data_IF_024349486279
#
_entry.id   IF_024349486279
#
_cell.length_a   1.000
_cell.length_b   1.000
_cell.length_c   1.000
_cell.angle_alpha   90.00
_cell.angle_beta   90.00
_cell.angle_gamma   90.00
#
_symmetry.space_group_name_H-M   'P 1'
#
loop_
_entity.id
_entity.type
_entity.pdbx_description
1 polymer ?
#
# COMPACT_ATOMS: atom_id res chain seq x y z
N UNK A 1 -3.42 4.68 16.34
CA UNK A 1 -2.87 6.16 15.35
C UNK A 1 -1.10 5.90 15.61
N UNK A 2 -0.95 5.48 16.84
CA UNK A 2 0.59 5.67 17.15
C UNK A 2 1.63 5.13 16.10
N UNK A 3 2.18 3.51 16.61
CA UNK A 3 2.68 3.28 15.75
C UNK A 3 2.47 2.41 14.33
N UNK A 4 1.29 2.42 14.38
CA UNK A 4 0.53 1.81 13.08
C UNK A 4 0.75 2.66 12.02
N UNK A 5 1.02 2.07 10.70
CA UNK A 5 0.86 2.66 9.39
C UNK A 5 0.40 2.35 8.25
N UNK A 6 -0.35 3.03 7.71
CA UNK A 6 -1.42 2.70 6.51
C UNK A 6 0.02 2.90 4.83
N UNK A 7 0.01 1.82 4.42
CA UNK A 7 0.97 1.88 3.57
C UNK A 7 0.84 1.78 1.81
N UNK A 8 0.68 2.69 0.97
CA UNK A 8 1.07 2.21 -0.25
C UNK A 8 1.86 1.84 -0.77
N UNK A 9 1.79 0.41 -1.20
CA UNK A 9 3.32 -0.42 -2.16
C UNK A 9 3.50 -0.22 -3.62
N UNK A 10 4.01 0.10 -4.58
CA UNK A 10 3.86 0.27 -6.03
C UNK A 10 5.03 -0.53 -6.06
N UNK A 11 4.78 -1.98 -6.70
CA UNK A 11 5.68 -2.76 -7.15
C UNK A 11 5.78 -3.03 -8.69
N UNK A 12 6.83 -3.54 -9.75
CA UNK A 12 7.22 -4.31 -10.63
C UNK A 12 5.89 -5.45 -10.85
N UNK A 13 5.50 -6.00 -11.59
CA UNK A 13 4.73 -7.11 -11.80
C UNK A 13 4.63 -7.48 -13.84
N UNK A 14 5.85 -7.62 -13.79
CA UNK A 14 5.71 -8.13 -14.95
C UNK A 14 4.81 -9.09 -16.40
N UNK A 15 4.00 -10.07 -15.30
CA UNK A 15 2.89 -10.84 -15.81
C UNK A 15 1.24 -9.82 -15.47
N UNK A 16 1.81 -8.84 -14.96
CA UNK A 16 0.93 -7.76 -15.27
C UNK A 16 0.67 -6.82 -16.13
N UNK A 17 -0.83 -6.83 -16.81
CA UNK A 17 -0.96 -6.19 -18.24
C UNK A 17 -0.25 -4.57 -18.31
N UNK A 18 0.09 -3.93 -17.15
CA UNK A 18 0.72 -2.59 -16.65
C UNK A 18 2.35 -2.45 -16.76
N UNK A 19 2.05 -3.89 -16.04
CA UNK A 19 3.84 -4.10 -15.69
C UNK A 19 4.04 -3.87 -14.53
N UNK A 20 2.63 -3.20 -13.62
CA UNK A 20 3.38 -2.57 -11.95
C UNK A 20 1.51 -2.86 -11.15
N UNK A 21 1.99 -3.01 -10.10
CA UNK A 21 0.56 -2.98 -9.18
C UNK A 21 0.82 -2.24 -7.83
N UNK A 22 -0.33 -1.71 -7.52
CA UNK A 22 -0.66 -1.04 -6.14
C UNK A 22 -1.17 -2.04 -5.23
N UNK A 23 -0.27 -2.15 -4.10
CA UNK A 23 -1.11 -2.80 -2.85
C UNK A 23 -1.32 -1.61 -1.60
N UNK A 24 -2.17 -2.31 -0.90
CA UNK A 24 -2.22 -1.56 0.21
C UNK A 24 -1.68 -2.76 1.73
N UNK A 25 -0.48 -1.96 2.10
CA UNK A 25 -0.26 -3.05 3.80
C UNK A 25 -0.57 -2.26 4.91
N UNK A 26 -1.18 -2.65 5.70
CA UNK A 26 -1.20 -2.07 6.88
C UNK A 26 0.44 -2.84 8.00
N UNK A 27 1.06 -1.65 8.56
CA UNK A 27 2.16 -2.11 9.55
C UNK A 27 2.35 -1.77 10.97
N UNK A 28 2.66 -2.42 11.58
CA UNK A 28 2.94 -1.94 13.15
C UNK A 28 4.74 -2.30 13.31
N UNK A 29 5.36 -1.21 14.00
CA UNK A 29 6.68 -1.20 14.26
C UNK A 29 6.49 -0.94 15.12
N UNK A 30 8.09 -1.72 16.32
CA UNK A 30 8.29 -1.46 17.74
C UNK A 30 9.62 -1.67 17.66
N UNK A 31 10.36 -1.30 18.47
CA UNK A 31 12.29 -1.80 18.81
C UNK A 31 11.89 -2.96 19.06
N UNK A 32 12.57 -3.68 18.58
CA UNK A 32 12.49 -4.98 18.84
C UNK A 32 12.80 -5.53 20.49
N UNK A 33 13.30 -5.30 21.29
CA UNK A 33 12.98 -4.90 22.97
C UNK A 33 11.36 -5.20 23.24
N UNK A 34 10.78 -4.66 22.50
CA UNK A 34 9.13 -4.71 22.95
C UNK A 34 8.71 -5.68 21.89
N UNK A 35 9.00 -6.38 21.11
CA UNK A 35 8.00 -7.03 20.14
C UNK A 35 7.28 -7.93 20.75
N UNK A 36 7.02 -7.82 22.01
CA UNK A 36 5.73 -9.13 22.74
C UNK A 36 4.62 -8.14 21.90
N UNK A 37 4.46 -6.99 22.07
CA UNK A 37 3.30 -6.19 21.62
C UNK A 37 3.07 -6.70 20.46
N UNK A 38 3.99 -6.58 19.17
CA UNK A 38 3.75 -7.57 17.64
C UNK A 38 2.66 -8.80 17.69
N UNK A 39 3.98 -9.48 18.59
CA UNK A 39 3.24 -10.75 18.56
C UNK A 39 1.84 -11.10 19.15
N UNK A 40 1.40 -10.50 20.12
CA UNK A 40 0.00 -9.98 20.71
C UNK A 40 -0.97 -9.25 19.76
N UNK A 41 -0.75 -8.52 18.94
CA UNK A 41 -1.42 -7.94 18.02
C UNK A 41 -1.73 -9.21 16.82
N UNK A 42 -0.36 -9.72 16.28
CA UNK A 42 -0.72 -11.01 15.57
C UNK A 42 -1.56 -11.99 15.90
N UNK A 43 -1.54 -12.38 17.14
CA UNK A 43 -1.81 -13.55 17.52
C UNK A 43 -3.30 -13.08 18.29
N UNK A 44 -3.47 -11.81 17.89
CA UNK A 44 -5.55 -11.31 18.27
C UNK A 44 -6.02 -11.21 16.75
N UNK A 45 -5.23 -10.93 15.27
CA UNK A 45 -5.65 -10.46 14.08
C UNK A 45 -5.50 -12.41 13.57
N UNK A 46 -4.54 -13.34 13.70
CA UNK A 46 -4.13 -14.41 12.86
C UNK A 46 -3.78 -14.34 11.82
N UNK A 47 -3.35 -13.46 11.05
CA UNK A 47 -2.80 -12.65 10.08
C UNK A 47 -1.58 -12.18 10.05
N UNK A 48 -1.00 -11.47 9.15
CA UNK A 48 -0.04 -10.92 8.54
C UNK A 48 1.57 -11.64 9.38
N UNK A 49 2.74 -11.06 9.25
CA UNK A 49 4.31 -11.55 9.20
C UNK A 49 4.58 -10.92 10.04
N UNK A 50 5.78 -11.11 10.98
CA UNK A 50 6.76 -9.89 11.92
C UNK A 50 8.09 -10.21 11.19
N UNK A 51 8.63 -9.27 10.85
CA UNK A 51 9.82 -9.37 10.56
C UNK A 51 10.83 -8.06 11.29
N UNK A 52 12.20 -8.57 11.61
CA UNK A 52 12.91 -7.85 12.17
C UNK A 52 14.34 -7.43 11.23
N UNK A 53 14.31 -6.28 11.71
CA UNK A 53 15.44 -5.05 10.71
C UNK A 53 16.61 -5.19 11.90
N UNK A 54 17.54 -6.06 12.34
CA UNK A 54 18.58 -6.31 13.09
C UNK A 54 19.64 -4.94 13.00
N UNK A 55 19.48 -4.57 12.13
CA UNK A 55 20.68 -3.36 11.74
C UNK A 55 19.53 -1.79 12.39
N UNK A 56 18.63 -2.18 12.61
CA UNK A 56 17.86 -1.13 13.04
C UNK A 56 17.47 -1.03 14.29
N UNK A 57 17.53 -2.46 14.97
CA UNK A 57 16.74 -2.64 16.05
C UNK A 57 15.23 -2.72 16.30
N UNK A 58 14.45 -2.89 15.59
CA UNK A 58 13.35 -2.81 14.83
C UNK A 58 12.64 -4.17 14.50
N UNK A 59 11.38 -4.24 14.58
CA UNK A 59 10.68 -5.66 14.30
C UNK A 59 9.24 -4.39 13.75
N UNK A 60 9.21 -5.30 12.49
CA UNK A 60 7.69 -4.83 11.97
C UNK A 60 6.88 -5.84 11.44
N UNK A 61 5.65 -5.67 12.32
CA UNK A 61 4.55 -6.28 12.00
C UNK A 61 3.50 -6.22 10.82
N UNK A 62 3.43 -6.73 9.66
CA UNK A 62 3.11 -6.48 8.32
C UNK A 62 1.87 -7.01 8.37
N UNK A 63 0.81 -6.77 7.79
CA UNK A 63 -0.79 -7.10 7.00
C UNK A 63 -0.76 -6.89 5.65
N UNK A 64 -0.89 -7.79 4.86
CA UNK A 64 -1.24 -7.31 3.44
C UNK A 64 -2.08 -8.33 2.42
N UNK A 65 -3.02 -8.59 3.26
CA UNK A 65 -4.12 -9.84 2.80
C UNK A 65 -5.28 -8.64 2.27
N UNK A 66 -5.79 -8.34 1.40
CA UNK A 66 -6.32 -7.04 0.77
C UNK A 66 -8.11 -7.04 1.58
N UNK A 67 -8.80 -8.00 1.21
CA UNK A 67 -9.90 -8.43 2.11
C UNK A 67 -10.04 -8.17 3.57
N UNK A 68 -8.99 -8.56 4.33
CA UNK A 68 -8.57 -8.19 5.87
C UNK A 68 -8.31 -6.82 6.00
N UNK A 69 -7.53 -6.29 5.23
CA UNK A 69 -7.20 -5.11 5.28
C UNK A 69 -8.58 -3.98 5.26
N UNK A 70 -9.20 -4.68 4.14
CA UNK A 70 -10.45 -3.51 3.95
C UNK A 70 -11.54 -3.65 4.84
N UNK A 71 -11.51 -4.89 5.27
CA UNK A 71 -12.43 -4.68 6.72
C UNK A 71 -12.21 -4.22 8.14
N UNK A 72 -10.69 -4.23 8.01
CA UNK A 72 -9.87 -3.77 9.48
C UNK A 72 -10.19 -2.29 9.40
N UNK A 73 -9.69 -1.26 8.65
CA UNK A 73 -9.57 -0.63 7.96
C UNK A 73 -11.32 0.50 8.30
N UNK A 74 -12.49 -0.37 8.13
CA UNK A 74 -13.77 0.00 8.10
C UNK A 74 -14.22 0.20 9.16
N UNK A 75 -13.46 -1.31 10.56
CA UNK A 75 -13.86 -1.06 11.98
C UNK A 75 -13.03 -0.54 12.53
N UNK A 76 -11.49 -0.12 11.84
CA UNK A 76 -10.75 1.32 12.97
C UNK A 76 -11.42 2.60 12.69
N UNK A 77 -12.13 3.02 11.35
CA UNK A 77 -12.45 3.80 11.02
C UNK A 77 -12.79 4.97 12.25
N UNK A 78 -13.68 4.33 12.78
CA UNK A 78 -14.21 5.27 14.02
C UNK A 78 -13.54 5.82 14.88
N UNK A 79 -12.16 4.87 15.17
CA UNK A 79 -11.28 5.36 16.39
C UNK A 79 -10.10 6.13 15.77
N UNK A 80 -10.10 5.83 14.40
CA UNK A 80 -8.75 6.82 13.78
C UNK A 80 -8.48 8.05 13.98
N UNK A 81 -7.38 8.76 14.29
CA UNK A 81 -7.62 10.28 14.57
C UNK A 81 -6.51 11.35 13.32
N UNK A 82 -5.12 10.55 13.26
CA UNK A 82 -4.37 11.30 13.22
C UNK A 82 -3.76 10.66 11.33
N UNK A 83 -4.59 9.52 10.95
CA UNK A 83 -4.41 9.10 9.93
C UNK A 83 -6.09 8.77 9.15
N UNK A 84 -6.68 9.16 9.13
CA UNK A 84 -7.96 9.57 8.74
C UNK A 84 -7.93 9.43 7.12
N UNK A 85 -7.15 10.49 6.51
CA UNK A 85 -7.01 10.64 5.35
C UNK A 85 -6.28 9.41 4.88
N UNK A 86 -5.39 9.24 4.91
CA UNK A 86 -4.48 7.91 4.56
C UNK A 86 -5.61 6.52 4.70
N UNK A 87 -6.50 6.34 5.35
CA UNK A 87 -7.53 5.15 5.73
C UNK A 87 -8.81 5.66 4.65
N UNK A 88 -9.36 6.62 4.38
CA UNK A 88 -10.08 6.95 3.13
C UNK A 88 -9.72 6.53 1.68
N UNK A 89 -8.23 7.38 1.46
CA UNK A 89 -7.85 6.79 0.81
C UNK A 89 -7.24 5.62 0.16
N UNK A 90 -6.91 4.51 0.88
CA UNK A 90 -6.81 3.31 1.31
C UNK A 90 -7.81 2.40 0.89
N UNK A 91 -8.93 3.15 1.24
CA UNK A 91 -10.49 2.08 1.31
C UNK A 91 -10.82 2.64 -0.36
N UNK A 92 -10.53 3.99 -0.83
CA UNK A 92 -11.31 3.94 -2.28
C UNK A 92 -10.08 3.37 -2.93
N UNK A 93 -8.72 2.71 -2.92
CA UNK A 93 -7.79 1.83 -3.87
C UNK A 93 -8.53 0.63 -3.79
N UNK A 94 -8.52 0.15 -2.21
CA UNK A 94 -9.13 -1.26 -2.08
C UNK A 94 -10.81 -1.54 -2.71
N UNK A 95 -11.49 -0.51 -3.34
CA UNK A 95 -12.79 -0.57 -3.64
C UNK A 95 -12.36 -0.77 -5.27
N UNK A 96 -11.29 0.10 -5.78
CA UNK A 96 -10.81 -0.42 -7.53
C UNK A 96 -10.75 -1.96 -7.84
N UNK A 97 -11.41 -2.81 -7.81
CA UNK A 97 -11.39 -4.21 -8.25
C UNK A 97 -10.76 -4.32 -9.49
N UNK A 98 -10.86 -3.59 -10.33
CA UNK A 98 -10.28 -3.62 -11.66
C UNK A 98 -8.96 -3.31 -12.05
N UNK A 99 -8.44 -2.41 -10.91
CA UNK A 99 -7.51 -1.56 -11.18
C UNK A 99 -6.21 -2.45 -12.24
N UNK A 100 -6.24 -4.17 -12.04
CA UNK A 100 -5.60 -4.74 -12.61
C UNK A 100 -5.70 -4.85 -14.49
N UNK A 101 -6.97 -4.42 -14.85
CA UNK A 101 -7.40 -4.82 -15.78
C UNK A 101 -7.88 -3.72 -16.87
N UNK A 102 -8.19 -2.64 -15.66
CA UNK A 102 -8.67 -1.27 -16.56
C UNK A 102 -7.62 -0.55 -16.22
N UNK A 103 -7.77 0.34 -17.71
CA UNK A 103 -6.63 1.86 -17.76
C UNK A 103 -6.57 3.04 -16.38
N UNK A 104 -8.36 3.50 -16.70
CA UNK A 104 -8.72 4.08 -15.75
C UNK A 104 -8.84 4.44 -14.72
N UNK A 105 -8.90 2.72 -14.03
CA UNK A 105 -8.70 2.23 -12.65
C UNK A 105 -7.49 1.82 -12.08
N UNK A 106 -6.71 1.54 -12.81
CA UNK A 106 -4.81 1.56 -12.79
C UNK A 106 -4.20 2.71 -12.45
N UNK A 107 -4.80 4.29 -13.59
CA UNK A 107 -4.55 5.07 -12.96
C UNK A 107 -4.96 5.69 -11.63
N UNK A 108 -6.22 5.68 -11.79
CA UNK A 108 -6.37 6.07 -9.97
C UNK A 108 -6.01 5.37 -9.07
N UNK A 109 -5.83 4.17 -9.18
CA UNK A 109 -5.04 3.55 -8.04
C UNK A 109 -3.79 4.03 -8.22
N UNK A 110 -2.48 4.45 -9.30
CA UNK A 110 -1.90 5.00 -9.17
C UNK A 110 -1.52 6.02 -8.17
N UNK A 111 -2.81 7.28 -8.66
CA UNK A 111 -2.67 8.11 -7.97
C UNK A 111 -2.82 8.45 -6.53
N UNK A 112 -4.06 7.33 -5.75
CA UNK A 112 -4.26 7.44 -4.80
C UNK A 112 -3.30 6.35 -3.74
N UNK A 113 -2.06 5.73 -4.48
CA UNK A 113 -1.28 4.94 -3.87
C UNK A 113 0.13 5.86 -3.54
N UNK A 114 0.19 6.95 -4.49
CA UNK A 114 1.22 8.33 -4.56
C UNK A 114 0.76 9.26 -3.41
N UNK A 115 -0.95 9.83 -3.34
CA UNK A 115 -0.81 10.52 -2.37
C UNK A 115 -1.32 9.90 -1.00
N UNK A 116 -1.42 8.72 -0.69
CA UNK A 116 -0.73 7.94 0.68
C UNK A 116 0.67 7.97 1.22
N UNK A 117 1.49 7.69 -0.10
CA UNK A 117 3.12 7.81 0.23
C UNK A 117 3.41 9.11 0.56
N UNK A 118 2.70 9.93 -0.60
CA UNK A 118 3.22 11.66 0.04
C UNK A 118 2.89 11.86 1.48
N UNK A 119 1.51 11.65 2.44
CA UNK A 119 1.38 11.89 3.15
C UNK A 119 2.10 10.68 4.17
N UNK A 120 2.68 10.00 3.93
CA UNK A 120 3.52 8.99 4.96
C UNK A 120 4.83 10.05 5.17
N UNK A 121 5.59 10.72 4.36
CA UNK A 121 6.42 11.54 4.08
C UNK A 121 7.49 10.30 3.50
N UNK A 122 7.39 9.53 2.85
CA UNK A 122 8.51 8.78 2.29
C UNK A 122 9.48 9.49 1.19
N UNK A 123 10.41 9.64 1.27
CA UNK A 123 11.73 10.17 0.72
C UNK A 123 11.06 9.74 -0.61
N UNK A 124 10.95 11.05 -2.06
CA UNK A 124 10.43 11.13 -3.11
C UNK A 124 11.82 10.17 -4.06
N UNK A 125 12.34 9.19 -3.58
CA UNK A 125 13.51 8.91 -4.37
C UNK A 125 12.28 7.26 -4.82
N UNK A 126 11.59 7.69 -5.72
CA UNK A 126 11.13 6.67 -7.00
C UNK A 126 11.04 7.37 -8.05
N UNK A 127 12.63 7.61 -8.64
CA UNK A 127 12.43 8.02 -10.59
C UNK A 127 11.67 6.91 -11.27
N UNK A 128 10.91 6.39 -10.90
CA UNK A 128 9.66 5.95 -11.63
C UNK A 128 9.26 6.67 -12.65
N UNK A 129 10.02 6.52 -14.05
CA UNK A 129 9.00 7.25 -15.42
C UNK A 129 8.03 6.63 -15.30
N UNK A 130 7.06 7.96 -15.02
CA UNK A 130 5.95 7.36 -14.77
C UNK A 130 5.16 6.33 -15.87
N UNK A 131 4.62 5.23 -15.21
CA UNK A 131 3.84 4.05 -16.07
C UNK A 131 2.76 5.04 -16.63
N UNK A 132 2.47 6.15 -16.55
CA UNK A 132 1.06 6.80 -17.16
C UNK A 132 1.62 7.35 -18.41
N UNK A 133 2.81 7.91 -18.05
CA UNK A 133 3.52 8.75 -19.43
C UNK A 133 3.84 7.71 -20.61
N UNK A 134 4.81 6.28 -20.15
CA UNK A 134 4.87 5.62 -21.01
C UNK A 134 4.03 4.47 -21.59
N UNK A 135 2.58 4.26 -21.01
CA UNK A 135 1.73 3.86 -21.56
C UNK A 135 1.08 4.45 -23.06
N UNK A 136 0.87 6.17 -22.66
CA UNK A 136 0.62 6.87 -23.77
C UNK A 136 1.35 6.76 -24.93
N UNK A 137 2.93 6.87 -24.58
CA UNK A 137 3.75 6.58 -25.59
C UNK A 137 3.45 5.49 -27.01
N UNK A 138 2.94 4.33 -26.15
CA UNK A 138 3.08 2.60 -26.88
C UNK A 138 1.81 2.75 -27.63
N UNK A 139 0.60 3.59 -27.33
CA UNK A 139 -0.47 3.66 -27.57
C UNK A 139 -0.43 4.93 -29.14
N UNK A 140 0.45 5.27 -28.73
CA UNK A 140 0.79 6.22 -29.80
C UNK A 140 1.22 5.55 -31.55
N UNK A 141 1.73 4.46 -31.31
CA UNK A 141 2.82 3.85 -32.35
C UNK A 141 2.41 2.68 -32.78
N UNK A 142 1.37 2.31 -32.86
CA UNK A 142 0.21 1.45 -33.41
C UNK A 142 -0.56 2.20 -34.51
N UNK A 143 -0.77 2.82 -34.30
CA UNK A 143 -2.12 3.48 -35.74
C UNK A 143 -1.16 4.08 -36.84
N UNK A 144 -0.27 3.59 -37.57
CA UNK A 144 0.95 3.86 -38.27
C UNK A 144 0.85 2.76 -39.54
N UNK A 145 -0.04 2.30 -39.90
CA UNK A 145 -0.84 1.61 -41.34
C UNK A 145 -2.03 2.07 -41.95
#
# INVERSE_FOLDING_TARGET
DGDGCIKARIDKQLNNKFGWRTRIAVTFTQHTKNQRVLDWIQKQLQVGTIADYSSKHMSEYAITDSKFIERLLLNLKPYVVNKTKQLDLALQLLALKDRFKNETSFKKAWELAMEIRSLNNYPKKISLSNPVTTFSRRNVGTNGQ
#
